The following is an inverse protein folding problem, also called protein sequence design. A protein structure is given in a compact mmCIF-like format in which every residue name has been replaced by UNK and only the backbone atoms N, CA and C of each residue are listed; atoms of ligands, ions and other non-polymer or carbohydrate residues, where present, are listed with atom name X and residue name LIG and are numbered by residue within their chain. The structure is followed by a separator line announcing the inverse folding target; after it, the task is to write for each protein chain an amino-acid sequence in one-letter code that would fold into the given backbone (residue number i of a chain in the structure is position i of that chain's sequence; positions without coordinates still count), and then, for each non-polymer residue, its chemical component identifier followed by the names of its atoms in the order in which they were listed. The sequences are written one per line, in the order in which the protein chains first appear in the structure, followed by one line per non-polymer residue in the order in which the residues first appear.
data_IF_972537558793
#
_entry.id   IF_972537558793
#
_cell.length_a   1.000
_cell.length_b   1.000
_cell.length_c   1.000
_cell.angle_alpha   90.00
_cell.angle_beta   90.00
_cell.angle_gamma   90.00
#
_symmetry.space_group_name_H-M   'P 1'
#
loop_
_entity.id
_entity.type
_entity.pdbx_description
1 polymer ?
#
# COMPACT_ATOMS: atom_id res chain seq x y z
N UNK A 1 4.88 8.79 1.01
CA UNK A 1 4.11 7.51 1.27
C UNK A 1 4.33 6.42 1.13
N UNK A 2 5.48 6.41 0.44
CA UNK A 2 6.27 4.53 -0.10
C UNK A 2 6.99 4.35 1.23
N UNK A 3 7.61 5.11 2.17
CA UNK A 3 7.82 4.48 3.06
C UNK A 3 6.69 3.75 4.08
N UNK A 4 5.85 3.91 4.39
CA UNK A 4 4.76 3.31 4.91
C UNK A 4 4.13 2.02 4.64
N UNK A 5 4.08 2.37 3.14
CA UNK A 5 3.63 1.14 1.83
C UNK A 5 5.03 -0.51 2.37
N UNK A 6 6.25 0.30 2.18
CA UNK A 6 7.43 -0.71 2.60
C UNK A 6 7.26 -1.17 3.81
N UNK A 7 6.69 -0.71 4.65
CA UNK A 7 6.65 -1.31 6.26
C UNK A 7 5.56 -2.42 6.42
N UNK A 8 4.82 -2.10 5.50
CA UNK A 8 3.67 -3.25 5.60
C UNK A 8 3.50 -4.29 4.80
N UNK A 9 4.78 -3.98 4.21
CA UNK A 9 4.65 -5.26 2.85
C UNK A 9 5.51 -5.96 3.77
N UNK A 10 6.49 -5.10 4.19
CA UNK A 10 7.68 -5.96 5.16
C UNK A 10 6.95 -7.04 6.34
N UNK A 11 5.83 -6.27 7.12
CA UNK A 11 5.21 -7.27 7.79
C UNK A 11 4.72 -8.36 7.86
N UNK A 12 4.09 -7.67 6.77
CA UNK A 12 3.00 -8.74 5.74
C UNK A 12 3.99 -10.16 5.72
N UNK A 13 5.00 -9.71 5.02
CA UNK A 13 6.48 -10.97 4.75
C UNK A 13 6.75 -11.73 5.62
N UNK A 14 7.05 -10.74 7.14
CA UNK A 14 7.63 -11.16 8.01
C UNK A 14 6.33 -12.36 8.76
N UNK A 15 5.09 -11.39 9.10
CA UNK A 15 4.28 -12.46 9.14
C UNK A 15 3.93 -14.11 8.65
N UNK A 16 4.08 -13.77 7.41
CA UNK A 16 4.28 -15.05 6.70
C UNK A 16 5.14 -15.98 6.94
N UNK A 17 6.06 -15.26 6.75
CA UNK A 17 7.44 -16.69 7.35
C UNK A 17 7.57 -17.35 8.60
N UNK A 18 7.11 -16.38 9.44
CA UNK A 18 7.33 -16.91 10.94
C UNK A 18 6.12 -16.98 11.59
N UNK A 19 4.82 -16.48 11.18
CA UNK A 19 4.01 -16.70 11.70
C UNK A 19 2.65 -17.16 10.61
N UNK A 20 2.76 -18.42 10.30
CA UNK A 20 1.66 -18.79 9.52
C UNK A 20 0.19 -19.14 10.19
N UNK A 21 0.33 -19.34 11.49
CA UNK A 21 -1.05 -19.33 11.93
C UNK A 21 -1.97 -18.05 11.69
N UNK A 22 -1.31 -16.87 11.59
CA UNK A 22 -2.10 -15.39 10.83
C UNK A 22 -2.14 -15.33 9.93
N UNK A 23 -1.91 -16.44 8.42
CA UNK A 23 -2.13 -16.13 7.56
C UNK A 23 -3.30 -14.90 6.84
N UNK A 24 -4.58 -15.10 8.01
CA UNK A 24 -5.78 -13.80 7.30
C UNK A 24 -5.51 -12.42 7.68
N UNK A 25 -4.68 -11.91 8.71
CA UNK A 25 -4.09 -11.17 9.26
C UNK A 25 -3.09 -10.27 8.26
N UNK A 26 -2.21 -11.75 7.61
CA UNK A 26 -1.14 -11.16 6.37
C UNK A 26 -1.73 -11.01 5.02
N UNK A 27 -2.99 -11.81 4.75
CA UNK A 27 -3.40 -11.74 3.66
C UNK A 27 -4.57 -9.91 3.70
N UNK A 28 -4.92 -9.62 4.94
CA UNK A 28 -5.66 -8.39 4.81
C UNK A 28 -4.46 -7.26 4.88
N UNK A 29 -3.32 -7.18 5.29
CA UNK A 29 -2.05 -6.71 5.37
C UNK A 29 -1.49 -6.35 3.82
N UNK A 30 -1.59 -7.65 3.12
CA UNK A 30 -1.04 -7.05 2.02
C UNK A 30 -2.32 -6.66 1.07
N UNK A 31 -3.49 -6.82 0.91
CA UNK A 31 -4.86 -6.27 0.01
C UNK A 31 -4.49 -4.61 0.49
N UNK A 32 -4.50 -4.38 1.98
CA UNK A 32 -4.56 -2.84 1.99
C UNK A 32 -3.17 -2.35 1.65
N UNK A 33 -2.00 -3.04 1.48
CA UNK A 33 -1.14 -2.55 0.83
C UNK A 33 -1.25 -1.98 -0.62
N UNK A 34 -1.80 -2.81 -1.42
CA UNK A 34 -2.28 -2.79 -2.92
C UNK A 34 -3.26 -1.79 -3.05
N UNK A 35 -4.28 -2.07 -2.11
CA UNK A 35 -5.32 -0.95 -1.81
C UNK A 35 -4.40 0.67 -1.95
N UNK A 36 -3.58 0.46 -1.44
CA UNK A 36 -2.63 2.27 -0.71
C UNK A 36 -1.62 2.57 -2.26
N UNK A 37 -0.90 1.42 -3.07
CA UNK A 37 0.04 1.23 -3.83
C UNK A 37 -1.18 1.88 -5.01
N UNK A 38 -2.33 1.43 -5.10
CA UNK A 38 -3.63 1.99 -6.01
C UNK A 38 -3.83 3.73 -6.05
N UNK A 39 -3.94 3.83 -4.99
CA UNK A 39 -4.25 5.42 -4.26
C UNK A 39 -3.20 6.12 -4.53
N UNK A 40 -2.16 5.51 -4.34
CA UNK A 40 -0.83 6.75 -4.15
C UNK A 40 -0.52 7.03 -5.57
N UNK A 41 -0.91 5.73 -6.84
CA UNK A 41 -0.74 6.13 -8.30
C UNK A 41 -1.98 6.68 -8.86
N UNK A 42 -3.15 6.53 -8.07
CA UNK A 42 -3.88 7.19 -8.64
C UNK A 42 -3.89 8.93 -8.07
N UNK A 43 -3.49 9.42 -6.92
CA UNK A 43 -3.12 10.74 -6.69
C UNK A 43 -2.13 11.46 -7.49
N UNK A 44 -1.09 10.34 -7.61
CA UNK A 44 -0.22 10.79 -8.53
C UNK A 44 -0.27 11.41 -10.24
N UNK A 45 -1.06 10.55 -10.27
CA UNK A 45 -1.94 10.64 -11.95
C UNK A 45 -2.94 11.80 -12.08
N UNK A 46 -3.12 12.04 -10.70
CA UNK A 46 -4.49 13.14 -10.92
C UNK A 46 -3.43 14.20 -10.78
N UNK A 47 -2.41 14.46 -9.68
CA UNK A 47 -1.36 15.86 -9.73
C UNK A 47 -1.00 15.95 -10.98
N UNK A 48 -0.45 14.96 -11.46
CA UNK A 48 -0.13 15.07 -13.23
C UNK A 48 -1.00 15.65 -14.35
N UNK A 49 -2.53 14.92 -14.02
CA UNK A 49 -3.64 15.82 -14.98
C UNK A 49 -4.29 16.74 -14.33
N UNK A 50 -4.30 16.99 -13.72
CA UNK A 50 -5.12 18.45 -13.11
C UNK A 50 -3.40 19.25 -12.88
N UNK A 51 -3.72 19.93 -13.97
CA UNK A 51 -2.59 21.40 -13.43
C UNK A 51 -2.62 22.08 -12.52
N UNK A 52 -2.18 22.55 -11.47
CA UNK A 52 -2.66 23.35 -10.40
C UNK A 52 -2.75 24.88 -10.83
N UNK A 53 -3.48 24.88 -11.61
CA UNK A 53 -3.45 26.67 -12.60
C UNK A 53 -4.78 26.91 -13.23
N UNK A 54 -5.72 25.71 -12.44
CA UNK A 54 -7.09 26.66 -12.64
C UNK A 54 -8.48 26.73 -11.39
N UNK A 55 -7.75 27.19 -10.63
CA UNK A 55 -8.42 27.15 -9.49
C UNK A 55 -8.37 28.75 -9.55
#
# INVERSE_FOLDING_TARGET
MEFLLFCLIFIACFLVAFKPHKQKLAHIFLALSILMSMGIWLIATWGMLVPAGNL
#
